data_IF_820767903469
#
_entry.id   IF_820767903469
#
_cell.length_a   1.000
_cell.length_b   1.000
_cell.length_c   1.000
_cell.angle_alpha   90.00
_cell.angle_beta   90.00
_cell.angle_gamma   90.00
#
_symmetry.space_group_name_H-M   'P 1'
#
loop_
_entity.id
_entity.type
_entity.pdbx_description
1 polymer ?
#
# COMPACT_ATOMS: atom_id res chain seq x y z
N UNK A 1 11.45 15.87 7.16
CA UNK A 1 11.55 15.69 5.72
C UNK A 1 11.47 14.26 6.05
N UNK A 2 11.73 13.23 6.85
CA UNK A 2 11.15 11.61 6.73
C UNK A 2 10.05 11.14 7.12
N UNK A 3 9.96 12.10 8.26
CA UNK A 3 8.59 11.43 8.84
C UNK A 3 7.17 12.27 8.18
N UNK A 4 7.12 13.20 7.23
CA UNK A 4 6.01 13.79 6.40
C UNK A 4 5.41 12.99 5.21
N UNK A 5 6.51 11.77 4.45
CA UNK A 5 6.62 10.81 3.52
C UNK A 5 5.90 9.73 4.35
N UNK A 6 6.33 8.83 5.23
CA UNK A 6 6.18 7.87 6.24
C UNK A 6 4.27 7.82 6.29
N UNK A 7 4.05 9.22 7.06
CA UNK A 7 2.78 9.74 7.18
C UNK A 7 1.94 9.86 6.22
N UNK A 8 2.58 9.64 5.14
CA UNK A 8 1.59 10.34 3.78
C UNK A 8 1.64 8.57 3.42
N UNK A 9 2.53 8.02 3.26
CA UNK A 9 2.19 6.16 2.89
C UNK A 9 1.39 5.38 3.79
N UNK A 10 1.65 6.14 4.67
CA UNK A 10 0.59 4.92 5.55
C UNK A 10 -0.94 5.11 5.61
N UNK A 11 -1.04 6.69 5.33
CA UNK A 11 -2.81 7.20 4.89
C UNK A 11 -3.10 6.70 3.64
N UNK A 12 -2.09 6.75 3.04
CA UNK A 12 -2.21 6.28 1.68
C UNK A 12 -2.75 4.84 1.11
N UNK A 13 -1.78 4.31 2.06
CA UNK A 13 -2.25 2.09 2.61
C UNK A 13 -3.50 2.15 2.97
N UNK A 14 -4.03 2.59 4.04
CA UNK A 14 -4.98 2.43 4.84
C UNK A 14 -6.19 2.87 4.12
N UNK A 15 -6.28 3.77 2.83
CA UNK A 15 -7.28 4.27 2.06
C UNK A 15 -7.53 2.82 1.13
N UNK A 16 -6.41 2.63 0.55
CA UNK A 16 -6.33 1.60 -0.71
C UNK A 16 -6.85 0.33 -0.26
N UNK A 17 -6.77 -0.26 1.29
CA UNK A 17 -6.89 -1.57 1.73
C UNK A 17 -8.27 -0.98 2.07
N UNK A 18 -8.99 -0.37 2.42
CA UNK A 18 -9.90 0.28 2.58
C UNK A 18 -11.18 0.08 1.37
N UNK A 19 -10.13 1.21 0.32
CA UNK A 19 -10.74 0.66 -0.83
C UNK A 19 -11.36 -0.13 -1.59
N UNK A 20 -10.45 -1.79 -1.05
CA UNK A 20 -9.81 -2.82 -2.09
C UNK A 20 -9.90 -3.47 -1.22
N UNK A 21 -10.69 -3.83 -0.23
CA UNK A 21 -11.22 -5.12 0.67
C UNK A 21 -10.91 -6.46 0.11
N UNK A 22 -11.28 -6.87 -1.27
CA UNK A 22 -11.35 -7.97 -1.93
C UNK A 22 -9.62 -8.22 -2.21
N UNK A 23 -8.96 -7.03 -2.58
CA UNK A 23 -7.41 -7.66 -2.94
C UNK A 23 -6.86 -7.44 -1.51
N UNK A 24 -6.84 -6.78 -0.55
CA UNK A 24 -6.58 -7.38 0.88
C UNK A 24 -6.68 -8.65 1.38
N UNK A 25 -7.91 -9.49 1.08
CA UNK A 25 -8.07 -10.80 1.39
C UNK A 25 -7.46 -11.71 0.49
N UNK A 26 -7.25 -11.29 -0.89
CA UNK A 26 -6.56 -12.11 -1.84
C UNK A 26 -4.99 -12.21 -1.37
N UNK A 27 -4.71 -10.82 -0.99
CA UNK A 27 -3.02 -11.22 -0.33
C UNK A 27 -2.93 -12.38 0.72
N UNK A 28 -3.30 -11.64 1.90
CA UNK A 28 -3.57 -12.60 3.42
C UNK A 28 -4.04 -13.91 2.68
N UNK A 29 -4.30 -14.03 1.67
CA UNK A 29 -4.95 -15.66 1.27
C UNK A 29 -3.55 -16.29 0.09
N UNK A 30 -2.20 -15.57 0.00
CA UNK A 30 -1.55 -16.17 -0.77
C UNK A 30 -1.09 -15.64 -2.14
N UNK A 31 -2.44 -14.82 -2.42
CA UNK A 31 -2.14 -14.50 -3.94
C UNK A 31 -1.43 -13.29 -3.78
N UNK A 32 0.08 -13.45 -3.90
CA UNK A 32 0.80 -12.05 -4.00
C UNK A 32 0.91 -11.57 -5.44
N UNK A 33 0.46 -11.76 -6.35
CA UNK A 33 0.18 -10.54 -7.51
C UNK A 33 -0.68 -9.85 -7.06
N UNK A 34 -1.36 -9.61 -6.20
CA UNK A 34 -2.49 -8.38 -6.08
C UNK A 34 -1.81 -7.43 -5.50
N UNK A 35 -0.44 -7.78 -4.88
CA UNK A 35 0.22 -6.32 -4.46
C UNK A 35 1.03 -5.81 -5.20
N UNK A 36 1.06 -5.53 -6.86
CA UNK A 36 1.44 -4.64 -7.60
C UNK A 36 0.17 -4.28 -8.07
N UNK A 37 -1.05 -4.57 -7.94
CA UNK A 37 -2.48 -3.54 -7.84
C UNK A 37 -2.32 -2.26 -7.13
N UNK A 38 -2.06 -2.79 -5.82
CA UNK A 38 -2.56 -2.20 -4.59
C UNK A 38 -1.28 -1.20 -4.60
N UNK A 39 0.13 -1.29 -5.03
CA UNK A 39 1.24 -0.91 -4.96
C UNK A 39 0.91 0.15 -6.10
N UNK A 40 0.47 0.02 -7.25
CA UNK A 40 -0.37 1.14 -8.07
C UNK A 40 -1.25 2.10 -7.96
N UNK A 41 -2.30 1.40 -6.95
CA UNK A 41 -3.16 2.62 -5.93
C UNK A 41 -2.61 3.48 -5.57
N UNK A 42 -1.83 2.50 -4.03
CA UNK A 42 -0.84 3.40 -3.52
C UNK A 42 -0.01 4.71 -4.14
N UNK A 43 0.84 4.23 -4.83
CA UNK A 43 1.30 5.23 -6.02
C UNK A 43 0.74 6.29 -6.42
N UNK A 44 -0.39 6.21 -7.15
CA UNK A 44 -1.67 6.80 -7.63
C UNK A 44 -1.88 8.04 -6.67
N UNK A 45 -2.49 7.91 -5.46
CA UNK A 45 -3.17 8.27 -3.90
C UNK A 45 -2.14 9.19 -3.96
N UNK A 46 -0.87 8.64 -3.44
CA UNK A 46 0.49 9.59 -3.16
C UNK A 46 0.80 10.73 -4.79
N UNK A 47 0.59 10.53 -5.79
CA UNK A 47 0.71 11.39 -6.93
C UNK A 47 2.37 10.93 -6.92
N UNK A 48 2.72 10.07 -7.23
CA UNK A 48 3.96 9.36 -7.14
C UNK A 48 5.28 10.11 -6.40
N UNK A 49 4.85 10.94 -5.45
CA UNK A 49 5.37 11.37 -4.48
C UNK A 49 6.37 10.44 -3.62
N UNK A 50 5.43 9.49 -3.36
CA UNK A 50 6.28 8.08 -2.59
C UNK A 50 7.02 7.34 -3.09
N UNK A 51 7.98 6.68 -2.05
CA UNK A 51 9.70 5.91 -2.97
C UNK A 51 8.57 4.40 -3.03
N UNK A 52 8.47 3.52 -4.33
CA UNK A 52 8.13 2.48 -4.70
C UNK A 52 8.37 1.30 -3.65
N UNK A 53 9.63 1.21 -3.09
CA UNK A 53 10.05 0.46 -2.36
C UNK A 53 9.44 0.81 -0.57
N UNK A 54 9.24 2.13 -0.69
CA UNK A 54 8.81 2.28 0.64
C UNK A 54 6.92 2.09 0.94
N UNK A 55 7.21 2.27 -0.36
CA UNK A 55 5.32 1.83 -0.16
C UNK A 55 5.35 0.40 0.15
N UNK A 56 6.41 -0.17 -0.87
CA UNK A 56 5.50 -2.33 -0.79
C UNK A 56 5.95 -2.76 0.61
N UNK A 57 7.18 -1.90 1.29
CA UNK A 57 7.49 -2.39 2.59
C UNK A 57 6.01 -1.58 3.74
N UNK A 58 5.28 -0.95 3.39
CA UNK A 58 4.17 -0.74 3.84
C UNK A 58 2.98 -1.50 3.98
N UNK A 59 2.76 -1.72 2.31
CA UNK A 59 1.70 -2.48 1.90
C UNK A 59 2.15 -3.85 2.76
N UNK A 60 2.98 -4.42 2.86
CA UNK A 60 3.25 -5.78 3.57
C UNK A 60 3.35 -5.54 5.22
N UNK A 61 3.79 -4.85 5.51
CA UNK A 61 3.64 -4.46 6.75
C UNK A 61 1.96 -4.32 7.00
N UNK A 62 1.36 -3.35 6.67
CA UNK A 62 -0.32 -3.42 7.00
C UNK A 62 -0.90 -4.69 6.35
N UNK A 63 -0.59 -5.67 5.29
CA UNK A 63 -1.33 -7.04 4.90
C UNK A 63 -1.29 -8.38 5.75
N UNK A 64 0.14 -8.21 6.15
CA UNK A 64 0.94 -9.49 7.33
C UNK A 64 0.80 -8.91 8.75
N UNK A 65 0.15 -8.04 9.31
CA UNK A 65 -0.39 -7.89 10.48
C UNK A 65 -2.21 -9.21 10.83
#
# INVERSE_FOLDING_TARGET
GVVSDAGLIERAVSEVLEENPDSAGMFRSGETKVMNFLMGQVMRKTQGKADPAAVRDALTRALQK
#
